data_IF_946711197191
#
_entry.id   IF_946711197191
#
_cell.length_a   1.000
_cell.length_b   1.000
_cell.length_c   1.000
_cell.angle_alpha   90.00
_cell.angle_beta   90.00
_cell.angle_gamma   90.00
#
_symmetry.space_group_name_H-M   'P 1'
#
loop_
_entity.id
_entity.type
_entity.pdbx_description
1 polymer ?
#
# COMPACT_ATOMS: atom_id res chain seq x y z
N UNK A 1 -1.50 -4.85 16.25
CA UNK A 1 -1.32 -4.18 17.72
C UNK A 1 -2.91 -3.60 17.98
N UNK A 2 -3.17 -4.50 19.25
CA UNK A 2 -4.78 -3.55 20.08
C UNK A 2 -4.26 -2.20 20.48
N UNK A 3 -5.34 -1.55 20.19
CA UNK A 3 -5.61 0.18 20.45
C UNK A 3 -5.42 0.43 22.07
N UNK A 4 -5.96 -0.60 22.72
CA UNK A 4 -5.95 -0.91 24.43
C UNK A 4 -4.56 -0.94 25.18
N UNK A 5 -3.27 -1.71 24.34
CA UNK A 5 -2.32 -1.87 24.88
C UNK A 5 -1.88 -0.96 24.14
N UNK A 6 -1.81 -0.07 23.02
CA UNK A 6 -0.75 1.08 22.54
C UNK A 6 -1.22 1.92 22.27
N UNK A 7 -2.05 2.55 22.80
CA UNK A 7 -3.29 4.04 22.57
C UNK A 7 -2.29 5.09 22.47
N UNK A 8 -0.68 5.49 22.89
CA UNK A 8 -0.32 6.87 22.20
C UNK A 8 0.22 6.31 21.37
N UNK A 9 0.49 5.19 20.74
CA UNK A 9 1.01 4.82 19.27
C UNK A 9 -0.21 4.85 18.22
N UNK A 10 -1.19 4.23 18.77
CA UNK A 10 -2.10 4.34 17.64
C UNK A 10 -2.81 5.82 17.77
N UNK A 11 -2.69 6.72 18.41
CA UNK A 11 -2.64 8.43 18.59
C UNK A 11 -2.14 8.96 17.45
N UNK A 12 -0.58 8.48 17.92
CA UNK A 12 0.12 9.14 16.83
C UNK A 12 -0.13 8.76 15.18
N UNK A 13 -0.43 7.20 14.84
CA UNK A 13 -0.69 7.11 13.85
C UNK A 13 -2.17 7.77 13.38
N UNK A 14 -3.00 7.89 14.11
CA UNK A 14 -4.16 9.07 13.90
C UNK A 14 -3.76 9.91 13.26
N UNK A 15 -2.85 10.51 13.53
CA UNK A 15 -2.60 12.49 13.70
C UNK A 15 -1.75 12.12 12.07
N UNK A 16 -1.05 10.94 11.89
CA UNK A 16 -0.43 11.07 10.76
C UNK A 16 -1.22 11.17 9.12
N UNK A 17 -2.73 10.00 9.60
CA UNK A 17 -4.11 10.44 8.52
C UNK A 17 -4.60 11.23 8.54
N UNK A 18 -4.83 12.47 9.43
CA UNK A 18 -5.46 13.25 9.51
C UNK A 18 -4.42 14.47 8.62
N UNK A 19 -3.15 13.93 9.22
CA UNK A 19 -2.45 15.57 8.75
C UNK A 19 -2.35 15.24 7.33
N UNK A 20 -2.58 14.24 6.04
CA UNK A 20 -2.69 13.58 4.81
C UNK A 20 -1.43 13.22 4.88
N UNK A 21 -0.65 12.80 5.31
CA UNK A 21 0.92 12.08 5.16
C UNK A 21 0.63 10.62 3.97
N UNK A 22 -0.27 10.18 4.31
CA UNK A 22 -0.59 9.02 4.00
C UNK A 22 -1.44 9.04 2.34
N UNK A 23 -1.46 8.23 1.78
CA UNK A 23 -2.30 8.33 0.54
C UNK A 23 -2.41 7.01 -0.07
N UNK A 24 -3.55 6.72 -0.35
CA UNK A 24 -4.31 5.74 -0.82
C UNK A 24 -4.59 5.70 -1.88
N UNK A 25 -5.06 4.34 -2.77
CA UNK A 25 -6.07 4.40 -3.86
C UNK A 25 -7.23 3.93 -3.35
N UNK A 26 -7.95 4.16 -4.50
CA UNK A 26 -9.58 4.17 -3.72
C UNK A 26 -9.87 2.37 -3.98
N UNK A 27 -8.82 1.84 -4.22
CA UNK A 27 -9.28 0.18 -4.23
C UNK A 27 -8.74 0.15 -2.88
N UNK A 28 -7.52 0.63 -2.39
CA UNK A 28 -7.26 0.09 -1.28
C UNK A 28 -7.99 0.82 -0.16
N UNK A 29 -7.96 1.90 -0.37
CA UNK A 29 -9.05 2.65 0.80
C UNK A 29 -10.64 1.76 1.17
N UNK A 30 -11.13 1.02 0.16
CA UNK A 30 -12.22 0.32 0.38
C UNK A 30 -11.79 -1.24 1.70
N UNK A 31 -10.71 -1.42 1.42
CA UNK A 31 -10.30 -2.22 2.73
C UNK A 31 -10.01 -1.74 3.77
N UNK A 32 -9.50 -0.45 3.69
CA UNK A 32 -9.11 0.28 4.77
C UNK A 32 -10.36 1.10 5.95
N UNK A 33 -11.22 1.16 5.45
CA UNK A 33 -12.56 1.85 6.01
C UNK A 33 -13.08 0.11 6.78
N UNK A 34 -13.03 -0.22 6.44
CA UNK A 34 -12.88 -2.01 7.18
C UNK A 34 -12.40 -2.41 8.59
N UNK A 35 -11.06 -1.73 8.91
CA UNK A 35 -10.32 -1.49 9.94
C UNK A 35 -11.47 -1.27 11.09
N UNK A 36 -11.09 -2.10 12.39
CA UNK A 36 -12.22 -2.24 13.65
C UNK A 36 -11.48 -0.85 14.36
N UNK A 37 -12.05 -0.51 15.57
CA UNK A 37 -11.86 0.72 16.19
C UNK A 37 -11.31 1.92 16.05
N UNK A 38 -10.60 3.04 16.35
CA UNK A 38 -10.55 3.97 16.52
C UNK A 38 -9.82 4.97 15.10
N UNK A 39 -8.70 3.45 14.42
CA UNK A 39 -8.20 4.05 13.44
C UNK A 39 -9.36 3.83 12.20
N UNK A 40 -10.13 2.60 12.29
CA UNK A 40 -11.16 2.77 11.08
C UNK A 40 -11.79 3.93 11.18
N UNK A 41 -12.34 4.93 12.20
CA UNK A 41 -12.94 5.68 12.35
C UNK A 41 -12.71 7.00 11.90
N UNK A 42 -11.13 7.10 12.28
CA UNK A 42 -10.37 8.42 11.38
C UNK A 42 -10.04 8.07 10.53
N UNK A 43 -9.96 7.02 9.78
CA UNK A 43 -9.69 6.72 8.24
C UNK A 43 -11.02 7.29 7.30
N UNK A 44 -12.03 6.69 7.84
CA UNK A 44 -13.78 7.14 7.26
C UNK A 44 -13.78 8.66 7.28
N UNK A 45 -13.19 8.74 8.45
CA UNK A 45 -13.45 10.69 8.88
C UNK A 45 -12.49 10.99 7.31
N UNK A 46 -11.32 10.50 7.20
CA UNK A 46 -10.49 11.50 5.95
C UNK A 46 -10.18 11.00 5.05
N UNK A 47 -11.46 10.41 4.42
CA UNK A 47 -11.16 10.11 3.42
C UNK A 47 -10.97 10.76 2.13
N UNK A 48 -11.47 11.96 1.45
CA UNK A 48 -10.74 12.63 1.12
C UNK A 48 -9.50 13.06 0.83
N UNK A 49 -8.83 13.29 1.85
CA UNK A 49 -7.35 13.60 1.94
C UNK A 49 -6.41 12.58 2.05
N UNK A 50 -7.20 10.85 2.00
CA UNK A 50 -6.65 9.42 1.66
C UNK A 50 -6.58 9.17 0.34
N UNK A 51 -7.65 9.53 -0.11
CA UNK A 51 -8.31 8.98 -1.29
C UNK A 51 -7.37 9.63 -2.44
N UNK A 52 -6.71 9.12 -3.51
CA UNK A 52 -5.67 9.11 -4.79
C UNK A 52 -7.22 9.21 -6.08
N UNK A 53 -7.69 10.09 -6.33
CA UNK A 53 -9.01 9.74 -7.35
C UNK A 53 -8.33 10.08 -8.61
N UNK A 54 -8.70 9.48 -9.70
CA UNK A 54 -8.76 9.44 -10.93
C UNK A 54 -9.21 10.79 -11.98
N UNK A 55 -8.16 11.91 -12.35
CA UNK A 55 -8.66 12.79 -12.89
C UNK A 55 -8.82 13.97 -12.26
N UNK A 56 -8.41 13.97 -10.64
CA UNK A 56 -7.88 15.04 -9.95
C UNK A 56 -6.91 15.87 -10.24
N UNK A 57 -7.13 16.96 -10.17
CA UNK A 57 -6.03 18.02 -10.69
C UNK A 57 -4.61 18.38 -9.46
N UNK A 58 -4.72 17.91 -8.72
CA UNK A 58 -4.15 17.94 -7.78
C UNK A 58 -2.69 17.34 -7.59
N UNK A 59 -2.97 15.91 -8.78
CA UNK A 59 -1.76 14.61 -8.96
C UNK A 59 -1.82 14.18 -10.30
N UNK A 60 -0.51 13.92 -10.51
CA UNK A 60 -0.67 12.74 -12.10
C UNK A 60 -1.12 11.78 -12.03
N UNK A 61 -2.62 11.39 -12.05
CA UNK A 61 -2.96 10.35 -12.47
C UNK A 61 -2.85 9.64 -13.04
N UNK A 62 -2.18 10.68 -14.83
CA UNK A 62 -2.14 9.82 -15.88
C UNK A 62 -0.55 9.17 -15.75
N UNK A 63 0.56 9.73 -15.18
CA UNK A 63 1.13 9.02 -14.76
C UNK A 63 1.22 7.52 -14.02
N UNK A 64 0.31 7.64 -13.04
CA UNK A 64 -0.03 6.61 -12.74
C UNK A 64 -0.57 5.29 -13.31
N UNK A 65 -1.47 5.57 -14.15
CA UNK A 65 -1.87 4.88 -14.76
C UNK A 65 -1.25 4.44 -15.81
N UNK A 66 -0.52 4.94 -16.72
CA UNK A 66 0.47 4.44 -17.36
C UNK A 66 1.28 3.90 -16.59
N UNK A 67 2.12 3.77 -15.45
CA UNK A 67 2.73 2.95 -14.05
C UNK A 67 1.80 2.01 -14.07
N UNK A 68 0.76 1.77 -14.22
CA UNK A 68 -0.42 0.59 -13.04
C UNK A 68 -0.64 0.06 -14.26
N UNK A 69 -0.70 0.22 -15.52
CA UNK A 69 -0.83 -0.64 -17.11
C UNK A 69 0.74 -1.56 -17.41
N UNK A 70 1.63 -0.77 -17.34
CA UNK A 70 2.91 -0.93 -17.50
C UNK A 70 2.74 -2.31 -16.72
N UNK A 71 2.46 -2.07 -15.28
CA UNK A 71 2.90 -3.19 -14.04
C UNK A 71 2.23 -4.53 -14.57
N UNK A 72 0.49 -3.98 -15.15
CA UNK A 72 -0.13 -5.26 -15.37
C UNK A 72 0.70 -6.21 -16.70
N UNK A 73 1.02 -5.79 -17.66
CA UNK A 73 2.05 -6.43 -18.68
C UNK A 73 2.98 -7.12 -18.10
N UNK A 74 3.89 -6.51 -17.43
CA UNK A 74 5.10 -7.04 -16.81
C UNK A 74 4.77 -7.76 -15.76
N UNK A 75 4.02 -7.96 -15.05
CA UNK A 75 3.71 -9.18 -14.47
C UNK A 75 2.44 -9.90 -14.27
N UNK A 76 2.24 -9.90 -15.60
CA UNK A 76 1.05 -10.88 -15.63
C UNK A 76 1.38 -12.34 -15.18
N UNK A 77 2.68 -12.65 -15.32
CA UNK A 77 2.44 -14.20 -14.72
C UNK A 77 2.16 -14.44 -13.06
N UNK A 78 2.38 -13.23 -12.36
CA UNK A 78 2.13 -13.36 -11.09
C UNK A 78 1.38 -12.45 -10.29
N UNK A 79 0.25 -12.11 -11.78
CA UNK A 79 -0.80 -11.59 -10.89
C UNK A 79 -2.01 -12.84 -10.87
N UNK A 80 -2.60 -12.42 -9.33
CA UNK A 80 -3.73 -13.64 -9.01
C UNK A 80 -4.75 -13.70 -10.14
N UNK A 81 -5.42 -12.60 -10.67
CA UNK A 81 -6.51 -12.52 -11.68
C UNK A 81 -6.80 -13.04 -12.95
N UNK A 82 -5.18 -12.48 -13.27
CA UNK A 82 -4.70 -13.74 -14.37
C UNK A 82 -4.18 -15.19 -14.34
N UNK A 83 -3.70 -15.70 -13.52
CA UNK A 83 -3.07 -16.67 -13.03
C UNK A 83 -4.18 -17.70 -12.35
N UNK A 84 -5.50 -17.63 -12.36
CA UNK A 84 -5.98 -18.38 -11.73
C UNK A 84 -6.01 -18.71 -9.97
N UNK A 85 -5.58 -17.78 -9.41
CA UNK A 85 -5.59 -17.11 -7.90
C UNK A 85 -4.39 -18.34 -7.31
N UNK A 86 -3.38 -18.46 -8.03
CA UNK A 86 -2.21 -19.18 -7.48
C UNK A 86 -1.86 -18.55 -6.23
N UNK A 87 -1.48 -19.35 -5.17
CA UNK A 87 -0.86 -19.04 -3.89
C UNK A 87 0.44 -18.00 -3.93
N UNK A 88 0.83 -17.01 -3.38
CA UNK A 88 1.88 -16.05 -3.32
C UNK A 88 1.90 -15.29 -4.27
N UNK A 89 0.36 -14.97 -4.94
CA UNK A 89 0.88 -14.02 -6.47
C UNK A 89 0.00 -12.80 -5.94
N UNK A 90 0.62 -11.47 -6.58
CA UNK A 90 -0.34 -10.42 -6.06
C UNK A 90 -1.77 -10.23 -6.86
N UNK A 91 -2.53 -9.64 -5.87
CA UNK A 91 -3.95 -8.91 -6.52
C UNK A 91 -3.46 -7.66 -7.55
N UNK A 92 -4.85 -7.29 -8.53
CA UNK A 92 -4.47 -6.27 -8.57
C UNK A 92 -4.86 -4.93 -8.53
N UNK A 93 -5.42 -4.95 -7.21
CA UNK A 93 -5.87 -3.83 -6.02
C UNK A 93 -4.59 -3.60 -5.36
N UNK A 94 -3.46 -4.62 -4.80
CA UNK A 94 -2.50 -4.58 -4.12
C UNK A 94 -1.27 -3.98 -5.26
N UNK A 95 -1.29 -3.89 -6.65
CA UNK A 95 -0.50 -3.62 -7.98
C UNK A 95 -0.93 -2.32 -7.88
N UNK A 96 -1.80 -1.46 -7.33
CA UNK A 96 -2.41 -0.15 -7.49
C UNK A 96 -1.63 0.95 -6.50
N UNK A 97 -1.50 -0.03 -5.64
CA UNK A 97 -1.17 0.78 -4.21
C UNK A 97 0.84 1.24 -5.11
N UNK A 98 1.35 0.19 -5.24
CA UNK A 98 2.88 -0.36 -5.82
C UNK A 98 2.74 1.18 -6.55
N UNK A 99 1.60 0.92 -8.11
CA UNK A 99 1.99 2.23 -8.95
C UNK A 99 1.87 3.74 -8.69
N UNK A 100 1.02 3.89 -7.44
CA UNK A 100 0.75 5.05 -7.01
C UNK A 100 2.00 5.80 -6.00
N UNK A 101 2.42 5.00 -5.33
CA UNK A 101 4.00 4.91 -4.79
C UNK A 101 4.80 5.22 -5.56
N UNK A 102 4.96 4.43 -6.99
CA UNK A 102 6.24 5.31 -7.84
C UNK A 102 5.56 6.41 -8.53
N UNK A 103 4.70 6.74 -8.98
CA UNK A 103 3.97 7.54 -9.03
C UNK A 103 4.43 9.07 -7.99
N UNK A 104 4.18 8.87 -6.94
CA UNK A 104 4.39 9.93 -5.62
C UNK A 104 5.70 10.58 -5.45
N UNK A 105 6.71 9.16 -5.68
CA UNK A 105 7.93 9.19 -5.32
C UNK A 105 8.34 8.63 -3.71
N UNK A 106 7.36 7.76 -3.09
CA UNK A 106 6.92 7.23 -1.51
C UNK A 106 6.92 6.14 -1.78
N UNK A 107 7.23 5.27 -0.37
CA UNK A 107 7.13 4.38 -0.08
C UNK A 107 5.72 3.32 -0.05
N UNK A 108 5.70 1.71 -0.08
CA UNK A 108 4.37 1.41 0.45
C UNK A 108 4.78 0.15 1.77
N UNK A 109 4.05 0.94 2.71
CA UNK A 109 3.64 0.25 3.88
C UNK A 109 2.33 -1.08 3.54
N UNK A 110 3.01 -2.19 4.14
CA UNK A 110 2.31 -2.99 4.03
C UNK A 110 2.47 -4.39 5.40
N UNK A 111 1.97 -4.71 5.50
CA UNK A 111 2.15 -6.18 6.36
C UNK A 111 2.89 -7.48 5.76
N UNK A 112 3.00 -7.46 5.01
CA UNK A 112 3.55 -8.67 3.75
C UNK A 112 5.13 -8.74 3.85
N UNK A 113 5.60 -9.94 3.54
CA UNK A 113 7.11 -10.01 3.63
C UNK A 113 7.00 -10.37 2.34
N UNK A 114 8.91 -10.31 1.98
CA UNK A 114 9.16 -10.96 0.33
C UNK A 114 9.44 -12.18 1.10
N UNK A 115 8.43 -12.97 -0.23
CA UNK A 115 9.08 -14.78 -0.23
C UNK A 115 10.40 -14.81 -0.69
N UNK A 116 10.79 -15.71 0.61
CA UNK A 116 11.92 -16.40 0.64
C UNK A 116 12.55 -17.58 -0.29
N UNK A 117 11.46 -17.71 -1.51
CA UNK A 117 11.85 -18.60 -2.04
C UNK A 117 12.15 -17.97 -3.74
N UNK A 118 13.78 -18.48 -3.95
CA UNK A 118 14.44 -17.65 -4.56
C UNK A 118 13.97 -16.41 -5.50
N UNK A 119 14.92 -15.24 -5.54
CA UNK A 119 14.93 -14.38 -5.95
C UNK A 119 13.94 -14.06 -7.80
N UNK A 120 13.97 -15.41 -8.42
CA UNK A 120 13.88 -15.64 -9.78
C UNK A 120 12.05 -16.26 -10.04
N UNK A 121 11.60 -16.75 -8.59
CA UNK A 121 10.69 -17.36 -8.81
C UNK A 121 9.35 -16.56 -9.31
N UNK A 122 9.04 -16.34 -10.71
CA UNK A 122 7.93 -16.35 -11.22
C UNK A 122 6.77 -16.41 -11.18
N UNK A 123 6.66 -17.40 -9.69
CA UNK A 123 5.52 -18.40 -9.05
C UNK A 123 4.58 -17.50 -7.99
N UNK A 124 5.80 -16.56 -7.29
CA UNK A 124 5.32 -15.98 -5.78
C UNK A 124 5.32 -14.47 -5.60
N UNK A 125 4.96 -13.78 -5.90
CA UNK A 125 5.72 -12.67 -5.91
C UNK A 125 4.15 -11.92 -4.44
N UNK A 126 4.75 -10.69 -4.15
CA UNK A 126 4.32 -10.49 -3.12
C UNK A 126 4.31 -9.02 -2.78
N UNK A 127 3.91 -7.96 -2.45
CA UNK A 127 3.90 -6.56 -2.61
C UNK A 127 5.26 -6.26 -2.78
N UNK A 128 5.94 -6.23 -1.32
CA UNK A 128 7.45 -6.58 -1.35
C UNK A 128 8.61 -6.61 -2.47
N UNK A 129 8.18 -7.92 -3.13
CA UNK A 129 9.01 -8.06 -4.42
C UNK A 129 8.62 -7.45 -5.31
N UNK A 130 7.44 -7.27 -5.48
CA UNK A 130 7.24 -6.16 -6.71
C UNK A 130 7.68 -5.13 -6.90
N UNK A 131 7.49 -4.61 -5.76
CA UNK A 131 8.65 -2.93 -5.00
C UNK A 131 9.95 -3.52 -5.83
N UNK A 132 10.39 -4.25 -5.05
CA UNK A 132 11.67 -4.60 -5.44
C UNK A 132 12.10 -3.92 -7.10
N UNK A 133 11.15 -5.13 -7.59
CA UNK A 133 10.95 -4.81 -8.73
C UNK A 133 10.95 -3.49 -9.36
N UNK A 134 10.33 -2.91 -9.51
CA UNK A 134 9.50 -1.32 -9.56
C UNK A 134 10.75 -0.19 -9.07
N UNK A 135 11.51 -0.69 -8.29
CA UNK A 135 12.38 0.18 -7.72
C UNK A 135 11.28 1.33 -6.58
N UNK A 136 10.47 0.59 -6.10
CA UNK A 136 9.96 1.27 -4.44
C UNK A 136 9.96 0.82 -3.76
N UNK A 137 10.57 1.64 -2.54
CA UNK A 137 10.92 1.23 -1.12
C UNK A 137 9.20 0.80 -0.37
N UNK A 138 9.41 -0.27 0.61
CA UNK A 138 9.05 -1.13 0.98
C UNK A 138 9.41 -1.16 2.14
N UNK A 139 8.51 -0.26 3.27
CA UNK A 139 8.16 -0.38 4.75
C UNK A 139 7.49 -1.25 5.32
N UNK A 140 7.76 -2.19 6.34
CA UNK A 140 6.58 -2.98 6.98
C UNK A 140 6.31 -1.86 8.44
N UNK A 141 5.43 -2.02 9.07
CA UNK A 141 5.07 -1.39 9.94
C UNK A 141 5.53 -1.20 11.18
N UNK A 142 6.79 -1.82 11.24
CA UNK A 142 8.27 -1.16 12.37
C UNK A 142 8.68 -0.81 12.13
N UNK A 143 9.08 -0.43 10.10
CA UNK A 143 10.28 0.40 9.99
C UNK A 143 9.26 1.61 9.65
N UNK A 144 8.13 1.82 9.51
CA UNK A 144 7.23 3.14 9.86
C UNK A 144 7.22 3.80 10.54
N UNK A 145 7.21 3.15 11.86
CA UNK A 145 7.38 3.17 13.41
C UNK A 145 8.57 3.94 14.03
N UNK A 146 9.71 3.69 13.36
CA UNK A 146 11.09 4.18 13.17
C UNK A 146 11.26 5.09 12.64
N UNK A 147 10.87 5.39 11.34
CA UNK A 147 10.85 6.42 10.20
C UNK A 147 9.97 7.33 11.10
N UNK A 148 9.37 7.50 11.81
CA UNK A 148 8.51 8.54 12.08
C UNK A 148 8.66 8.54 13.65
N UNK A 149 9.57 8.31 14.10
CA UNK A 149 10.33 8.19 15.49
C UNK A 149 9.19 7.94 16.10
N UNK A 150 8.21 7.17 16.18
CA UNK A 150 7.22 6.86 16.96
C UNK A 150 7.64 5.74 17.71
N UNK A 151 7.30 5.41 18.83
CA UNK A 151 7.90 4.42 20.20
C UNK A 151 6.94 4.16 20.79
N UNK A 152 6.88 2.36 20.86
CA UNK A 152 5.79 1.61 21.64
C UNK A 152 5.41 2.02 23.06
#
# INVERSE_FOLDING_TARGET
MPEDIHEAMWAKMAALVTSGTFASTVEIYEELKHLPGHIGECIKANDAALQMELEEEHWDWQTYLTHYEAMKIKHAAVISEYNGNRKGTIGLKDLTIIALAKTLGLPVISSEKKTNIGQDSDKRQKIPDICDKEGVKHLDFNDLLRAEGIKN
#
